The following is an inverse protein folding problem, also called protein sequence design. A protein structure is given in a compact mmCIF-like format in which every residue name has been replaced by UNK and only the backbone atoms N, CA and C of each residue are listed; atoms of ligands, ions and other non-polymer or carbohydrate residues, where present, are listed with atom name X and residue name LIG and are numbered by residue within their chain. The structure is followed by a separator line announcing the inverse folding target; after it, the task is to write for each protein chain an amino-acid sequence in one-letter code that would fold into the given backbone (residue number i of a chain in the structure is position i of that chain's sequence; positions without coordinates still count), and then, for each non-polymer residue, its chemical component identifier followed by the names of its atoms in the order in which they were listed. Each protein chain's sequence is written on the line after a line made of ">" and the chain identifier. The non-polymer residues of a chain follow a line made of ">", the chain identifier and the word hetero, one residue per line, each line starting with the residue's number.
data_IF_537336981495
#
_entry.id   IF_537336981495
#
_cell.length_a   1.000
_cell.length_b   1.000
_cell.length_c   1.000
_cell.angle_alpha   90.00
_cell.angle_beta   90.00
_cell.angle_gamma   90.00
#
_symmetry.space_group_name_H-M   'P 1'
#
loop_
_entity.id
_entity.type
_entity.pdbx_description
1 polymer ?
#
# COMPACT_ATOMS: atom_id res chain seq x y z
N UNK A 1 -8.35 37.06 23.56
CA UNK A 1 -8.54 35.96 23.45
C UNK A 1 -8.95 35.08 24.38
N UNK A 2 -10.04 34.28 24.08
CA UNK A 2 -10.74 33.69 24.67
C UNK A 2 -9.70 32.46 25.61
N UNK A 3 -10.42 32.14 26.52
CA UNK A 3 -9.72 30.58 27.34
C UNK A 3 -10.47 29.18 26.22
N UNK A 4 -11.05 29.87 25.57
CA UNK A 4 -11.67 28.74 24.86
C UNK A 4 -11.35 28.69 23.20
N UNK A 5 -10.69 29.87 22.99
CA UNK A 5 -10.28 29.93 21.62
C UNK A 5 -8.94 28.83 21.69
N UNK A 6 -8.28 29.29 22.92
CA UNK A 6 -6.90 28.44 23.00
C UNK A 6 -7.06 27.19 23.08
N UNK A 7 -8.03 26.61 24.00
CA UNK A 7 -8.55 25.06 24.12
C UNK A 7 -8.29 24.61 22.99
N UNK A 8 -9.53 25.34 21.99
CA UNK A 8 -9.66 24.72 20.35
C UNK A 8 -8.38 24.30 19.66
N UNK A 9 -7.60 26.03 19.81
CA UNK A 9 -6.41 25.79 18.71
C UNK A 9 -5.47 24.65 18.89
N UNK A 10 -5.38 24.10 20.37
CA UNK A 10 -4.50 23.37 20.86
C UNK A 10 -5.22 21.72 21.03
N UNK A 11 -6.37 21.92 21.19
CA UNK A 11 -7.23 20.27 20.78
C UNK A 11 -7.01 20.08 18.97
N UNK A 12 -6.72 20.96 18.13
CA UNK A 12 -6.97 20.94 16.77
C UNK A 12 -5.41 20.70 16.21
N UNK A 13 -4.62 20.99 17.53
CA UNK A 13 -3.22 20.97 17.03
C UNK A 13 -2.66 19.42 17.50
N UNK A 14 -3.12 19.06 18.85
CA UNK A 14 -3.22 17.64 19.01
C UNK A 14 -3.76 16.77 18.08
N UNK A 15 -5.02 16.95 17.61
CA UNK A 15 -5.57 16.18 16.67
C UNK A 15 -4.32 15.99 15.02
N UNK A 16 -3.78 17.15 15.06
CA UNK A 16 -2.95 16.68 13.68
C UNK A 16 -1.70 16.17 14.07
N UNK A 17 -0.97 16.11 15.18
CA UNK A 17 -0.19 15.43 15.42
C UNK A 17 -0.42 13.63 15.16
N UNK A 18 -1.46 12.61 15.08
CA UNK A 18 -1.51 11.71 15.42
C UNK A 18 -2.70 11.33 13.78
N UNK A 19 -2.13 12.15 13.27
CA UNK A 19 -3.12 11.76 11.89
C UNK A 19 -2.53 10.69 10.82
N UNK A 20 -3.29 10.07 10.37
CA UNK A 20 -2.97 9.23 9.18
C UNK A 20 -2.47 9.65 8.26
N UNK A 21 -2.80 10.85 7.52
CA UNK A 21 -1.84 11.68 6.97
C UNK A 21 -0.88 12.05 7.08
N UNK A 22 -0.09 12.21 8.54
CA UNK A 22 1.12 12.28 9.27
C UNK A 22 2.08 10.91 9.17
N UNK A 23 1.71 9.77 9.44
CA UNK A 23 2.24 8.57 8.84
C UNK A 23 2.12 8.27 7.68
N UNK A 24 1.47 8.98 6.41
CA UNK A 24 2.04 8.62 5.24
C UNK A 24 3.10 9.23 4.94
N UNK A 25 3.06 10.76 5.38
CA UNK A 25 4.08 11.56 5.30
C UNK A 25 5.62 10.86 5.86
N UNK A 26 5.22 10.68 7.09
CA UNK A 26 6.72 9.41 7.72
C UNK A 26 7.17 8.65 6.87
N UNK A 27 6.19 7.76 6.27
CA UNK A 27 6.71 6.59 5.17
C UNK A 27 7.19 7.05 3.66
N UNK A 28 6.68 8.42 3.40
CA UNK A 28 7.28 8.83 2.66
C UNK A 28 8.87 9.96 2.34
N UNK A 29 8.77 9.94 4.16
CA UNK A 29 10.20 10.91 4.20
C UNK A 29 10.98 9.21 5.03
N UNK A 30 10.74 8.22 5.18
CA UNK A 30 11.79 7.04 4.93
C UNK A 30 13.09 7.16 4.34
N UNK A 31 14.05 7.16 4.46
CA UNK A 31 15.52 6.92 3.66
C UNK A 31 15.64 5.91 2.64
N UNK A 32 14.63 5.86 1.59
CA UNK A 32 14.17 4.79 0.69
C UNK A 32 15.91 4.73 -0.93
N UNK A 33 16.19 6.29 -0.72
CA UNK A 33 17.64 6.47 -1.57
C UNK A 33 18.92 5.81 -0.48
N UNK A 34 18.83 5.25 0.65
CA UNK A 34 20.02 4.36 1.19
C UNK A 34 19.41 2.89 0.75
N UNK A 35 18.41 1.99 0.43
CA UNK A 35 18.06 1.13 0.26
C UNK A 35 19.06 0.70 -0.91
N UNK A 36 19.92 -0.62 -0.24
CA UNK A 36 20.96 -1.41 -1.39
C UNK A 36 19.73 -2.77 -1.76
N UNK A 37 19.87 -3.29 -3.09
CA UNK A 37 19.27 -4.11 -4.07
C UNK A 37 18.43 -5.04 -2.64
N UNK A 38 19.33 -5.28 -1.55
CA UNK A 38 18.89 -6.74 -0.35
C UNK A 38 17.76 -5.66 0.24
N UNK A 39 17.89 -4.64 0.53
CA UNK A 39 16.96 -3.74 1.29
C UNK A 39 15.69 -3.20 0.59
N UNK A 40 15.64 -3.15 -0.50
CA UNK A 40 14.87 -3.01 -1.61
C UNK A 40 14.21 -4.64 -2.02
N UNK A 41 14.90 -5.21 -2.41
CA UNK A 41 13.96 -6.68 -2.27
C UNK A 41 13.04 -7.44 -1.10
N UNK A 42 13.35 -7.30 0.24
CA UNK A 42 12.88 -6.84 1.63
C UNK A 42 11.47 -6.14 1.18
N UNK A 43 11.68 -4.68 0.94
CA UNK A 43 10.53 -4.06 1.38
C UNK A 43 9.53 -5.42 -0.36
N UNK A 44 10.16 -5.43 -1.35
CA UNK A 44 8.94 -5.78 -2.49
C UNK A 44 8.20 -6.88 -2.16
N UNK A 45 8.79 -7.70 -0.61
CA UNK A 45 8.58 -9.01 -0.33
C UNK A 45 7.35 -8.62 0.90
N UNK A 46 7.86 -7.94 1.67
CA UNK A 46 6.30 -7.17 2.73
C UNK A 46 5.83 -6.75 1.87
N UNK A 47 5.49 -5.83 0.64
CA UNK A 47 4.36 -5.33 0.21
C UNK A 47 3.96 -6.05 -0.61
N UNK A 48 3.78 -7.45 -1.11
CA UNK A 48 2.98 -7.99 -1.23
C UNK A 48 2.20 -8.81 0.00
N UNK A 49 2.76 -8.80 1.31
CA UNK A 49 1.38 -9.14 2.13
C UNK A 49 0.41 -7.65 2.64
N UNK A 50 1.09 -6.54 1.88
CA UNK A 50 0.29 -5.30 2.22
C UNK A 50 -1.01 -5.54 0.84
N UNK A 51 -0.38 -5.86 -0.42
CA UNK A 51 -1.12 -6.30 -1.49
C UNK A 51 -2.39 -7.15 -1.06
N UNK A 52 -2.29 -8.32 -0.70
CA UNK A 52 -3.60 -9.48 0.15
C UNK A 52 -4.07 -8.80 1.14
N UNK A 53 -3.70 -7.62 2.13
CA UNK A 53 -4.61 -7.09 2.77
C UNK A 53 -5.22 -5.95 2.24
N UNK A 54 -5.24 -5.26 0.94
CA UNK A 54 -6.08 -4.41 0.25
C UNK A 54 -6.84 -4.69 -0.15
N UNK A 55 -6.66 -6.40 -0.93
CA UNK A 55 -7.77 -7.54 -1.42
C UNK A 55 -8.82 -7.46 -1.21
N UNK A 56 -8.20 -8.07 0.58
CA UNK A 56 -9.34 -7.72 1.78
C UNK A 56 -10.44 -6.84 2.15
N UNK A 57 -9.23 -5.73 1.95
CA UNK A 57 -10.59 -4.93 2.87
C UNK A 57 -11.43 -4.41 1.66
N UNK A 58 -10.76 -4.34 -0.07
CA UNK A 58 -12.15 -4.31 -0.61
C UNK A 58 -13.05 -5.15 -0.61
N UNK A 59 -12.61 -6.39 -0.56
CA UNK A 59 -14.09 -7.96 -0.20
C UNK A 59 -14.69 -7.34 0.96
N UNK A 60 -14.40 -6.54 1.94
CA UNK A 60 -14.86 -6.43 3.23
C UNK A 60 -15.56 -5.48 2.69
N UNK A 61 -15.32 -4.23 1.81
CA UNK A 61 -15.86 -2.60 1.65
C UNK A 61 -16.99 -3.11 0.74
N UNK A 62 -17.01 -4.03 -0.15
CA UNK A 62 -17.77 -4.71 -0.95
C UNK A 62 -18.92 -5.07 -0.21
N UNK A 63 -18.64 -6.01 0.66
CA UNK A 63 -19.30 -6.61 1.87
C UNK A 63 -20.69 -5.96 2.57
N UNK A 64 -20.00 -5.27 3.22
CA UNK A 64 -20.87 -3.39 3.96
C UNK A 64 -21.09 -2.49 2.65
N UNK A 65 -21.01 -2.53 1.23
CA UNK A 65 -21.66 -1.85 0.89
C UNK A 65 -21.90 -2.67 -0.53
N UNK A 66 -22.98 -3.45 -0.20
CA UNK A 66 -23.27 -3.92 -2.01
C UNK A 66 -23.90 -3.46 -2.69
N UNK A 67 -24.65 -2.44 -2.72
CA UNK A 67 -25.76 -1.69 -3.82
C UNK A 67 -24.52 -0.46 -4.49
N UNK A 68 -23.20 -0.75 -4.07
CA UNK A 68 -22.13 0.61 -4.39
C UNK A 68 -21.45 0.19 -5.81
N UNK A 69 -21.93 0.28 -7.27
CA UNK A 69 -21.61 0.64 -8.61
C UNK A 69 -20.25 0.95 -8.64
N UNK A 70 -19.76 2.26 -7.48
CA UNK A 70 -18.17 2.65 -7.53
C UNK A 70 -17.05 1.23 -7.35
N UNK A 71 -17.32 0.95 -6.33
CA UNK A 71 -16.70 -0.33 -5.37
C UNK A 71 -17.06 -1.64 -6.33
N UNK A 72 -17.66 -1.80 -6.84
CA UNK A 72 -17.66 -2.84 -8.29
C UNK A 72 -17.40 -2.42 -9.47
N UNK A 73 -17.04 -1.28 -9.96
CA UNK A 73 -16.24 -0.95 -10.70
C UNK A 73 -14.82 -0.64 -9.93
N UNK A 74 -14.43 -0.45 -8.77
CA UNK A 74 -13.22 -0.49 -8.36
C UNK A 74 -12.29 -1.96 -8.34
N UNK A 75 -13.28 -2.94 -7.82
CA UNK A 75 -13.21 -4.61 -7.44
C UNK A 75 -12.91 -4.84 -9.27
N UNK A 76 -12.89 -4.27 -10.27
CA UNK A 76 -13.19 -5.33 -11.08
C UNK A 76 -11.82 -4.45 -11.93
N UNK A 77 -11.60 -3.35 -11.55
CA UNK A 77 -10.10 -2.61 -12.19
C UNK A 77 -9.01 -3.37 -11.39
N UNK A 78 -9.03 -3.65 -9.79
CA UNK A 78 -8.18 -4.59 -9.63
C UNK A 78 -7.60 -5.81 -10.23
N UNK A 79 -8.38 -6.09 -10.57
CA UNK A 79 -8.56 -7.45 -11.59
C UNK A 79 -7.83 -7.72 -12.72
N UNK A 80 -8.14 -6.21 -13.51
CA UNK A 80 -7.55 -5.95 -14.98
C UNK A 80 -6.24 -5.36 -14.60
N UNK A 81 -5.51 -6.57 -15.32
CA UNK A 81 -3.77 -6.03 -15.11
C UNK A 81 -3.50 -5.56 -16.78
N UNK A 82 -4.02 -4.42 -17.20
CA UNK A 82 -4.30 -3.85 -18.58
C UNK A 82 -2.74 -3.56 -18.32
N UNK A 83 -2.69 -2.29 -17.40
CA UNK A 83 -1.28 -1.44 -17.40
C UNK A 83 0.06 -2.31 -16.76
N UNK A 84 -0.14 -3.49 -16.40
CA UNK A 84 0.49 -4.33 -16.13
C UNK A 84 1.36 -5.30 -16.14
N UNK A 85 0.67 -5.42 -18.21
CA UNK A 85 0.56 -7.20 -18.52
C UNK A 85 1.23 -5.79 -19.83
N UNK A 86 1.87 -6.60 -20.78
CA UNK A 86 2.70 -8.11 -20.49
C UNK A 86 4.09 -7.51 -19.49
N UNK A 87 4.02 -8.41 -18.67
CA UNK A 87 5.57 -8.61 -17.87
C UNK A 87 6.10 -10.10 -18.17
N UNK A 88 7.51 -10.06 -18.51
CA UNK A 88 8.07 -11.41 -18.78
C UNK A 88 7.64 -12.16 -17.61
N UNK A 89 7.46 -13.39 -17.47
CA UNK A 89 7.31 -14.69 -16.42
C UNK A 89 6.08 -14.45 -15.32
N UNK A 90 5.45 -12.80 -15.58
CA UNK A 90 4.37 -12.64 -14.06
C UNK A 90 2.97 -12.62 -15.42
N UNK A 91 3.28 -12.16 -15.97
CA UNK A 91 1.95 -11.83 -16.40
C UNK A 91 1.72 -12.17 -18.46
N UNK A 92 1.11 -12.84 -18.71
CA UNK A 92 0.84 -12.97 -19.97
C UNK A 92 -0.22 -11.18 -20.67
N UNK A 93 0.01 -11.23 -22.09
CA UNK A 93 -0.79 -10.33 -22.57
C UNK A 93 -2.44 -10.25 -22.03
N UNK A 94 -3.01 -9.31 -21.96
CA UNK A 94 -3.98 -9.47 -21.57
C UNK A 94 -4.56 -10.33 -20.53
N UNK A 95 -3.55 -10.95 -19.71
CA UNK A 95 -4.06 -11.65 -18.33
C UNK A 95 -4.44 -11.04 -17.30
N UNK A 96 -5.43 -11.21 -16.81
CA UNK A 96 -6.39 -10.95 -15.75
C UNK A 96 -6.12 -11.38 -14.54
N UNK A 97 -5.65 -10.78 -13.27
CA UNK A 97 -5.24 -11.52 -11.86
C UNK A 97 -5.46 -9.93 -10.62
N UNK A 98 -5.90 -10.45 -10.02
CA UNK A 98 -5.41 -9.87 -8.61
C UNK A 98 -4.24 -9.53 -8.42
N UNK A 99 -4.09 -7.94 -7.55
CA UNK A 99 -2.31 -7.64 -7.68
C UNK A 99 -1.52 -8.01 -7.29
N UNK A 100 -2.24 -8.92 -5.69
CA UNK A 100 -1.40 -9.41 -5.03
C UNK A 100 -1.20 -11.17 -5.50
N UNK A 101 -1.59 -11.23 -6.69
CA UNK A 101 -1.54 -12.08 -7.82
C UNK A 101 -0.13 -12.17 -8.49
N UNK A 102 -0.23 -11.07 -8.69
CA UNK A 102 0.87 -10.18 -9.89
C UNK A 102 2.14 -10.29 -8.61
N UNK A 103 2.73 -9.43 -7.51
CA UNK A 103 3.06 -9.35 -6.74
C UNK A 103 3.92 -11.15 -6.12
N UNK A 104 2.67 -11.97 -6.15
CA UNK A 104 3.13 -13.48 -5.54
C UNK A 104 3.67 -13.78 -6.60
N UNK A 105 4.16 -13.73 -7.93
CA UNK A 105 4.65 -14.18 -9.28
C UNK A 105 5.71 -13.54 -9.30
N UNK A 106 5.68 -11.93 -9.34
CA UNK A 106 6.96 -11.19 -9.22
C UNK A 106 8.10 -11.83 -8.16
N UNK A 107 7.70 -12.41 -6.96
CA UNK A 107 8.79 -12.14 -5.83
C UNK A 107 9.18 -14.29 -6.35
N UNK A 108 8.66 -14.67 -7.03
CA UNK A 108 9.18 -15.77 -7.67
C UNK A 108 10.45 -15.77 -9.01
N UNK A 109 10.67 -14.53 -9.46
CA UNK A 109 11.16 -14.23 -10.11
C UNK A 109 12.80 -14.26 -9.89
N UNK A 110 12.91 -13.99 -8.76
CA UNK A 110 14.72 -14.22 -7.84
C UNK A 110 14.28 -15.24 -6.78
N UNK A 111 15.34 -15.86 -6.46
CA UNK A 111 15.57 -16.53 -5.46
C UNK A 111 16.27 -15.72 -4.34
N UNK A 112 15.70 -16.30 -3.44
CA UNK A 112 15.79 -15.79 -2.30
C UNK A 112 16.68 -16.63 -1.08
N UNK A 113 17.67 -16.24 -0.04
CA UNK A 113 17.74 -17.20 1.11
C UNK A 113 17.40 -17.88 2.01
N UNK A 114 16.90 -18.88 2.58
CA UNK A 114 15.52 -19.75 2.39
C UNK A 114 15.52 -19.24 3.96
N UNK A 115 16.55 -19.11 5.09
CA UNK A 115 16.38 -18.19 6.28
C UNK A 115 15.98 -16.55 6.21
N UNK A 116 16.36 -16.03 5.23
CA UNK A 116 15.33 -14.43 4.98
C UNK A 116 14.41 -14.53 4.29
N UNK A 117 13.97 -15.56 3.30
CA UNK A 117 12.75 -15.95 3.18
C UNK A 117 11.75 -16.15 4.13
N UNK A 118 12.30 -17.07 5.03
CA UNK A 118 11.19 -17.56 6.39
C UNK A 118 10.99 -16.15 7.24
N UNK A 119 12.17 -15.34 7.63
CA UNK A 119 12.17 -14.04 7.93
C UNK A 119 10.93 -13.15 8.08
N UNK A 120 10.95 -12.83 6.38
CA UNK A 120 10.20 -12.01 5.27
C UNK A 120 8.81 -12.62 5.58
N UNK A 121 8.64 -13.90 5.43
CA UNK A 121 7.27 -14.68 5.54
C UNK A 121 6.60 -14.68 6.80
N UNK A 122 7.37 -14.47 7.93
CA UNK A 122 6.74 -13.92 9.34
C UNK A 122 6.18 -12.89 10.03
N UNK A 123 7.09 -11.88 8.88
CA UNK A 123 6.93 -10.23 9.28
C UNK A 123 5.56 -10.13 8.50
N UNK A 124 5.19 -10.68 7.13
CA UNK A 124 4.14 -10.23 7.03
C UNK A 124 2.83 -11.02 7.47
N UNK A 125 3.33 -12.62 8.04
CA UNK A 125 2.09 -13.03 8.99
C UNK A 125 1.44 -12.63 9.86
N UNK A 126 2.69 -12.08 10.88
CA UNK A 126 2.22 -11.21 12.01
C UNK A 126 1.95 -9.94 11.65
N UNK A 127 2.24 -8.71 10.28
CA UNK A 127 1.50 -7.99 9.65
C UNK A 127 0.00 -8.02 9.17
N UNK A 128 -0.05 -9.76 8.54
CA UNK A 128 -1.63 -10.21 8.32
C UNK A 128 -2.46 -10.61 9.31
N UNK A 129 -2.41 -10.68 10.48
CA UNK A 129 -2.62 -11.38 11.41
C UNK A 129 -2.82 -10.05 12.55
N UNK A 130 -2.31 -9.05 12.50
CA UNK A 130 -2.56 -7.75 13.02
C UNK A 130 -3.58 -6.95 12.40
N UNK A 131 -3.70 -7.05 11.30
CA UNK A 131 -4.47 -5.86 10.14
C UNK A 131 -6.20 -6.70 10.21
N UNK A 132 -5.86 -7.95 9.83
CA UNK A 132 -7.16 -8.93 10.31
C UNK A 132 -7.95 -8.19 11.53
N UNK A 133 -7.17 -8.71 12.68
CA UNK A 133 -7.60 -8.21 13.78
C UNK A 133 -8.50 -7.01 14.05
N UNK A 134 -8.87 -5.87 13.03
CA UNK A 134 -8.91 -4.43 13.19
C UNK A 134 -10.44 -4.50 12.64
N UNK A 135 -11.16 -3.60 12.87
CA UNK A 135 -12.54 -3.65 12.85
C UNK A 135 -12.82 -3.47 11.17
N UNK A 136 -13.90 -3.91 11.02
CA UNK A 136 -14.32 -4.23 9.51
C UNK A 136 -14.70 -2.80 8.71
N UNK A 137 -14.30 -1.92 9.14
CA UNK A 137 -15.69 -0.73 8.59
C UNK A 137 -13.90 0.19 8.95
N UNK A 138 -13.19 0.18 9.70
CA UNK A 138 -11.83 0.70 9.40
C UNK A 138 -11.25 0.26 8.47
N UNK A 139 -11.03 -1.00 7.82
CA UNK A 139 -11.11 -1.90 7.22
C UNK A 139 -11.10 -1.63 5.48
N UNK A 140 -12.46 -1.26 5.79
CA UNK A 140 -13.43 -1.11 4.37
C UNK A 140 -13.28 0.42 3.78
N UNK A 141 -13.50 1.63 5.21
CA UNK A 141 -12.83 3.01 4.39
C UNK A 141 -11.61 3.32 4.23
N UNK A 142 -10.33 2.39 4.42
CA UNK A 142 -8.94 2.70 4.20
C UNK A 142 -8.77 2.60 3.00
N UNK A 143 -9.62 1.59 2.17
CA UNK A 143 -9.66 1.89 0.63
C UNK A 143 -9.65 3.36 -0.19
N UNK A 144 -10.18 4.02 0.29
CA UNK A 144 -10.15 5.55 0.09
C UNK A 144 -8.87 6.33 0.66
N UNK A 145 -8.58 6.12 1.65
CA UNK A 145 -7.32 6.49 1.87
C UNK A 145 -5.44 6.03 1.23
N UNK A 146 -6.06 4.67 0.69
CA UNK A 146 -5.40 4.05 0.01
C UNK A 146 -5.21 4.56 -1.55
N UNK A 147 -6.42 4.41 -2.23
CA UNK A 147 -6.25 5.04 -3.51
C UNK A 147 -6.50 6.84 -3.90
N UNK A 148 -6.95 7.51 -2.98
CA UNK A 148 -7.25 8.79 -3.28
C UNK A 148 -5.40 9.09 -2.34
N UNK A 149 -4.60 9.14 -3.27
CA UNK A 149 -3.04 9.77 -3.37
C UNK A 149 -2.06 9.25 -2.22
N UNK A 150 -2.82 8.30 -1.04
CA UNK A 150 -1.64 7.72 -0.45
C UNK A 150 -0.66 7.13 -0.47
N UNK A 151 -1.36 6.04 -1.79
CA UNK A 151 -0.38 5.10 -1.88
C UNK A 151 0.39 5.82 -2.77
N UNK A 152 -0.23 6.41 -4.15
CA UNK A 152 0.92 7.36 -4.88
C UNK A 152 2.13 7.82 -4.54
N UNK A 153 1.92 8.70 -3.64
CA UNK A 153 2.94 9.35 -2.52
C UNK A 153 4.08 8.34 -2.10
N UNK A 154 3.12 7.13 -1.42
CA UNK A 154 3.98 6.02 -0.75
C UNK A 154 5.04 5.43 -2.25
N UNK A 155 4.41 5.19 -3.41
CA UNK A 155 5.13 4.34 -4.79
C UNK A 155 6.28 5.81 -5.16
N UNK A 156 5.71 7.10 -5.29
CA UNK A 156 6.83 7.94 -5.75
C UNK A 156 7.99 7.91 -4.66
N UNK A 157 7.62 7.66 -3.63
CA UNK A 157 8.57 7.83 -2.26
C UNK A 157 9.33 6.65 -2.71
N UNK A 158 8.82 5.60 -2.55
CA UNK A 158 9.73 4.42 -3.07
C UNK A 158 10.60 3.80 -4.43
N UNK A 159 10.44 4.53 -5.43
CA UNK A 159 11.03 4.35 -6.40
C UNK A 159 11.86 5.64 -6.77
N UNK A 160 12.24 6.32 -5.60
CA UNK A 160 13.85 7.46 -5.16
C UNK A 160 14.79 6.34 -5.07
N UNK A 161 14.39 5.01 -4.43
CA UNK A 161 15.14 3.86 -4.23
C UNK A 161 16.08 4.16 -6.02
N UNK A 162 17.78 3.51 -5.64
CA UNK A 162 18.41 3.67 -6.77
C UNK A 162 19.25 2.07 -7.54
N UNK A 163 19.16 1.14 -6.43
CA UNK A 163 19.58 -0.04 -6.85
C UNK A 163 18.22 -0.95 -7.53
N UNK A 164 18.04 -0.66 -8.64
CA UNK A 164 16.65 -1.83 -9.20
C UNK A 164 16.69 -3.05 -10.12
N UNK A 165 18.34 -2.96 -10.25
CA UNK A 165 18.65 -4.48 -10.63
C UNK A 165 18.16 -5.69 -10.05
N UNK A 166 17.92 -6.38 -11.28
CA UNK A 166 17.35 -8.03 -11.19
C UNK A 166 16.16 -8.17 -11.33
N UNK A 167 15.56 -9.24 -12.18
CA UNK A 167 14.36 -9.23 -12.64
C UNK A 167 13.30 -9.01 -11.93
N UNK A 168 12.89 -9.05 -10.28
CA UNK A 168 12.56 -9.16 -9.28
C UNK A 168 11.84 -7.48 -9.33
N UNK A 169 12.73 -6.60 -9.05
CA UNK A 169 13.15 -5.29 -8.68
C UNK A 169 12.92 -4.37 -9.74
N UNK A 170 13.02 -5.01 -10.98
CA UNK A 170 12.28 -4.42 -12.15
C UNK A 170 10.89 -4.51 -12.57
N UNK A 171 10.33 -6.18 -12.24
CA UNK A 171 8.86 -6.35 -11.98
C UNK A 171 8.28 -5.54 -10.92
N UNK A 172 8.88 -5.36 -9.85
CA UNK A 172 8.22 -4.35 -8.64
C UNK A 172 8.24 -3.08 -8.80
N UNK A 173 9.12 -2.27 -9.38
CA UNK A 173 9.36 -1.27 -10.16
C UNK A 173 8.39 -0.48 -11.31
N UNK A 174 8.12 -1.17 -11.99
CA UNK A 174 7.14 -1.76 -13.31
C UNK A 174 5.56 -1.38 -12.47
N UNK A 175 5.27 -2.26 -11.41
CA UNK A 175 4.19 -2.18 -10.61
C UNK A 175 4.11 -0.76 -9.86
N UNK A 176 4.79 -0.59 -9.18
CA UNK A 176 5.04 1.38 -8.82
C UNK A 176 4.32 2.24 -9.71
N UNK A 177 5.67 2.07 -10.79
CA UNK A 177 5.49 2.95 -11.41
C UNK A 177 3.55 3.68 -12.55
N UNK A 178 3.33 2.07 -13.24
CA UNK A 178 2.15 1.79 -13.55
C UNK A 178 0.84 2.23 -12.24
N UNK A 179 1.11 1.76 -11.42
CA UNK A 179 0.09 3.02 -10.25
C UNK A 179 -0.26 4.02 -10.34
N UNK A 180 1.08 4.55 -10.02
CA UNK A 180 1.38 6.08 -10.00
C UNK A 180 1.05 6.94 -11.47
N UNK A 181 1.27 6.13 -12.74
CA UNK A 181 0.12 6.69 -13.91
C UNK A 181 -0.88 6.56 -13.85
N UNK A 182 -1.64 5.42 -13.67
CA UNK A 182 -3.11 5.60 -13.69
C UNK A 182 -3.89 6.36 -12.31
N UNK A 183 -3.20 6.16 -11.44
CA UNK A 183 -4.22 6.68 -9.91
C UNK A 183 -3.79 8.61 -10.37
N UNK A 184 -3.03 8.69 -10.93
CA UNK A 184 -2.60 10.34 -10.62
C UNK A 184 -3.88 11.03 -12.36
N UNK A 185 -4.36 9.81 -12.62
CA UNK A 185 -5.73 10.14 -13.41
C UNK A 185 -6.64 10.67 -12.15
N UNK A 186 -7.39 12.07 -12.56
CA UNK A 186 -8.34 12.59 -11.48
C UNK A 186 -10.19 12.19 -11.60
N UNK A 187 -9.90 12.01 -12.75
CA UNK A 187 -11.45 11.68 -13.32
C UNK A 187 -11.38 9.98 -13.51
N UNK A 188 -10.27 9.47 -13.99
CA UNK A 188 -10.66 7.69 -14.19
C UNK A 188 -9.55 6.89 -13.09
N UNK A 189 -9.10 6.90 -12.44
CA UNK A 189 -7.94 6.79 -11.72
C UNK A 189 -8.67 6.22 -10.03
N UNK A 190 -8.39 4.96 -9.80
CA UNK A 190 -9.18 4.28 -8.19
C UNK A 190 -9.70 5.28 -7.21
N UNK A 191 -8.96 6.45 -6.88
CA UNK A 191 -9.61 7.48 -5.96
C UNK A 191 -10.57 7.96 -6.14
N UNK A 192 -11.23 8.18 -7.81
CA UNK A 192 -12.16 8.64 -8.17
C UNK A 192 -13.35 7.63 -7.25
N UNK A 193 -12.88 6.22 -7.43
CA UNK A 193 -14.05 5.58 -7.33
C UNK A 193 -14.53 5.36 -5.79
N UNK A 194 -13.38 5.63 -4.95
CA UNK A 194 -13.76 5.24 -3.32
C UNK A 194 -13.45 6.44 -3.00
N UNK A 195 -13.64 7.69 -3.60
CA UNK A 195 -13.48 8.95 -2.55
C UNK A 195 -14.73 9.41 -1.43
N UNK A 196 -16.13 8.54 -1.78
CA UNK A 196 -16.59 9.13 -1.05
C UNK A 196 -17.14 8.06 0.30
N UNK A 197 -16.27 6.91 0.62
CA UNK A 197 -15.74 6.22 1.36
C UNK A 197 -15.55 7.18 2.80
N UNK A 198 -14.98 8.37 2.85
CA UNK A 198 -14.45 9.06 3.87
C UNK A 198 -13.78 8.68 4.64
N UNK A 199 -12.74 8.49 4.20
CA UNK A 199 -11.96 8.02 5.73
C UNK A 199 -11.42 8.50 6.90
N UNK A 200 -11.30 8.20 8.09
CA UNK A 200 -11.00 9.25 9.04
C UNK A 200 -9.93 8.26 9.87
N UNK A 201 -9.64 9.08 11.11
CA UNK A 201 -8.38 8.73 11.69
C UNK A 201 -8.58 6.90 12.68
N UNK A 202 -9.91 6.49 12.29
CA UNK A 202 -9.60 5.34 12.67
C UNK A 202 -8.53 4.20 11.62
N UNK A 203 -8.47 4.64 11.02
CA UNK A 203 -7.96 3.88 9.64
C UNK A 203 -6.24 4.16 10.04
N UNK A 204 -5.95 4.83 11.34
CA UNK A 204 -4.46 5.28 11.47
C UNK A 204 -3.85 4.06 11.95
N UNK A 205 -4.45 2.99 12.47
CA UNK A 205 -3.56 1.56 12.54
C UNK A 205 -3.38 1.18 11.37
N UNK A 206 -4.22 0.83 10.66
CA UNK A 206 -3.73 0.46 9.34
C UNK A 206 -2.52 1.15 8.07
N UNK A 207 -2.38 2.30 8.53
CA UNK A 207 -1.05 2.66 7.79
C UNK A 207 -0.08 2.79 9.14
N UNK A 208 0.26 2.83 10.63
CA UNK A 208 1.05 2.46 11.61
C UNK A 208 1.80 0.97 11.10
N UNK A 209 0.38 -0.08 10.75
CA UNK A 209 1.06 -1.54 10.53
C UNK A 209 1.70 -1.30 9.38
N UNK A 210 1.39 -0.42 8.06
CA UNK A 210 2.10 -0.62 6.67
C UNK A 210 3.29 0.05 7.09
N UNK A 211 3.78 1.23 7.96
CA UNK A 211 4.92 1.51 8.53
C UNK A 211 5.73 0.54 9.06
N UNK A 212 5.28 -0.04 10.17
CA UNK A 212 5.88 -1.41 11.30
C UNK A 212 6.45 -2.26 10.29
N UNK A 213 5.75 -3.15 9.37
CA UNK A 213 6.04 -4.12 8.16
C UNK A 213 7.37 -3.85 6.99
N UNK A 214 7.26 -2.43 6.80
CA UNK A 214 8.41 -2.17 6.14
C UNK A 214 10.07 -1.42 6.86
N UNK A 215 9.52 -1.15 8.09
CA UNK A 215 11.06 -0.76 8.84
C UNK A 215 11.27 -2.08 9.29
N UNK A 216 10.26 -3.16 9.85
CA UNK A 216 10.54 -4.63 10.13
C UNK A 216 11.38 -5.27 8.97
N UNK A 217 11.11 -4.88 7.34
CA UNK A 217 11.90 -5.85 6.71
C UNK A 217 13.27 -5.47 6.22
N UNK A 218 13.32 -3.84 5.94
CA UNK A 218 14.60 -3.06 5.83
C UNK A 218 14.96 -2.00 7.17
N UNK A 219 15.23 -2.07 8.19
CA UNK A 219 15.47 -1.41 9.48
C UNK A 219 16.72 -0.11 9.16
N UNK A 220 16.67 -0.07 7.31
CA UNK A 220 18.14 0.96 7.10
C UNK A 220 16.99 1.91 6.45
N UNK A 221 15.98 1.90 6.42
CA UNK A 221 14.97 3.14 6.07
C UNK A 221 14.91 4.11 7.34
N UNK A 222 15.04 3.45 8.89
CA UNK A 222 14.70 4.75 9.92
C UNK A 222 16.12 5.11 10.01
N UNK A 223 17.37 4.79 9.45
CA UNK A 223 19.00 5.33 9.64
C UNK A 223 18.91 6.43 8.70
#
# INVERSE_FOLDING_TARGET
>A
MSIEQTQLDTAHKASTEFSYGKVIDDICNLKWSHLDREGLTNVAWVYYYFSVQFRENLEIARSLYPDDDRLLQLDHGERDTNNLSPWPRVAATGEKMNHDEFMRRTLKLTTVAAERQRRLEEIGKTYLTKVRSMDRMSRAVSIASYEDGGLENVFRAIVTAQDWDGPLLQAFKHFLTEHIRFDSDPEQGHGALCRHLTPNDRILPLWIAFKEILLGAAPELAT
#
